data_IF_184026045405
#
_entry.id   IF_184026045405
#
_cell.length_a   1.000
_cell.length_b   1.000
_cell.length_c   1.000
_cell.angle_alpha   90.00
_cell.angle_beta   90.00
_cell.angle_gamma   90.00
#
_symmetry.space_group_name_H-M   'P 1'
#
loop_
_entity.id
_entity.type
_entity.pdbx_description
1 polymer ?
#
# COMPACT_ATOMS: atom_id res chain seq x y z
N UNK A 1 -14.63 27.92 3.69
CA UNK A 1 -14.66 26.53 3.31
C UNK A 1 -14.09 25.14 4.34
N UNK A 2 -14.43 24.55 4.88
CA UNK A 2 -13.88 23.36 6.00
C UNK A 2 -12.70 22.69 5.29
N UNK A 3 -11.37 22.18 6.25
CA UNK A 3 -10.77 21.40 5.67
C UNK A 3 -11.23 19.88 5.46
N UNK A 4 -10.51 19.41 4.92
CA UNK A 4 -10.85 17.64 4.76
C UNK A 4 -10.61 17.12 6.05
N UNK A 5 -11.76 16.21 6.89
CA UNK A 5 -12.01 15.58 7.48
C UNK A 5 -10.24 14.91 7.50
N UNK A 6 -9.61 14.38 9.30
CA UNK A 6 -8.88 13.89 9.36
C UNK A 6 -8.80 12.33 8.78
N UNK A 7 -9.53 11.65 8.95
CA UNK A 7 -10.26 9.89 7.94
C UNK A 7 -9.87 10.09 6.55
N UNK A 8 -10.02 11.25 5.77
CA UNK A 8 -9.75 11.40 4.76
C UNK A 8 -8.28 11.74 4.37
N UNK A 9 -8.06 12.77 4.74
CA UNK A 9 -6.42 13.00 4.69
C UNK A 9 -5.27 11.40 5.20
N UNK A 10 -6.08 10.72 5.94
CA UNK A 10 -5.02 9.17 6.12
C UNK A 10 -5.72 8.30 5.07
N UNK A 11 -6.28 8.41 4.36
CA UNK A 11 -7.06 7.75 3.57
C UNK A 11 -5.94 8.08 2.03
N UNK A 12 -5.78 9.57 1.87
CA UNK A 12 -4.87 10.48 0.94
C UNK A 12 -3.48 9.63 0.98
N UNK A 13 -3.23 9.55 2.92
CA UNK A 13 -1.88 9.45 2.73
C UNK A 13 -1.58 7.67 2.16
N UNK A 14 -2.23 7.00 2.11
CA UNK A 14 -2.35 5.48 2.04
C UNK A 14 -2.18 5.55 0.44
N UNK A 15 -2.64 5.94 -0.64
CA UNK A 15 -3.08 6.84 -2.26
C UNK A 15 -4.41 6.11 -2.14
N UNK A 16 -5.34 6.30 -1.03
CA UNK A 16 -6.63 5.73 -1.23
C UNK A 16 -7.09 6.70 -2.01
N UNK A 17 -8.65 6.41 -3.10
CA UNK A 17 -9.21 7.58 -3.66
C UNK A 17 -10.12 8.18 -2.71
N UNK A 18 -10.39 9.56 -2.62
CA UNK A 18 -10.75 10.95 -1.70
C UNK A 18 -12.15 10.88 -2.96
N UNK A 19 -13.26 11.64 -2.04
CA UNK A 19 -14.81 11.96 -2.86
C UNK A 19 -13.82 13.11 -3.45
N UNK A 20 -14.80 13.57 -4.33
CA UNK A 20 -14.07 14.66 -5.44
C UNK A 20 -13.96 16.03 -4.87
N UNK A 21 -15.08 16.51 -3.97
CA UNK A 21 -14.58 17.38 -3.21
C UNK A 21 -13.40 17.60 -2.41
N UNK A 22 -13.32 16.70 -1.68
CA UNK A 22 -12.44 16.42 -0.67
C UNK A 22 -10.62 16.38 -1.97
N UNK A 23 -10.99 15.74 -2.64
CA UNK A 23 -9.67 15.88 -3.53
C UNK A 23 -9.27 17.30 -4.11
N UNK A 24 -10.41 17.97 -4.72
CA UNK A 24 -10.44 19.21 -5.20
C UNK A 24 -9.40 20.03 -4.37
N UNK A 25 -10.05 20.00 -2.94
CA UNK A 25 -9.57 20.79 -1.78
C UNK A 25 -8.41 20.28 -1.13
N UNK A 26 -7.60 19.10 -1.33
CA UNK A 26 -6.27 18.88 -0.87
C UNK A 26 -5.82 19.43 -2.29
N UNK A 27 -6.24 18.79 -3.20
CA UNK A 27 -5.28 19.86 -4.75
C UNK A 27 -4.82 20.89 -3.94
N UNK A 28 -5.35 21.96 -3.40
CA UNK A 28 -5.00 23.40 -3.81
C UNK A 28 -5.29 23.86 -2.01
N UNK A 29 -4.87 22.98 -0.95
CA UNK A 29 -5.11 23.49 0.18
C UNK A 29 -3.04 23.22 1.10
N UNK A 30 -2.79 24.06 1.41
CA UNK A 30 -0.87 23.79 1.82
C UNK A 30 -1.47 22.97 3.27
N UNK A 31 -2.25 23.52 4.04
CA UNK A 31 -2.49 22.77 5.08
C UNK A 31 -2.60 21.16 4.72
N UNK A 32 -3.80 21.15 4.29
CA UNK A 32 -4.29 19.41 4.11
C UNK A 32 -2.87 18.81 3.35
N UNK A 33 -2.45 19.48 2.39
CA UNK A 33 -1.13 19.02 1.75
C UNK A 33 -0.08 18.45 3.35
N UNK A 34 0.31 19.59 3.93
CA UNK A 34 1.42 19.39 4.89
C UNK A 34 0.92 17.80 5.81
N UNK A 35 -0.46 18.15 6.22
CA UNK A 35 -0.92 16.66 7.16
C UNK A 35 -0.31 15.53 6.25
N UNK A 36 -1.04 15.30 5.04
CA UNK A 36 -0.84 14.30 4.45
C UNK A 36 0.54 13.81 3.89
N UNK A 37 1.38 14.97 3.68
CA UNK A 37 3.09 14.87 3.55
C UNK A 37 3.63 14.22 5.01
N UNK A 38 3.27 14.57 6.28
CA UNK A 38 3.47 14.06 7.75
C UNK A 38 2.60 12.45 7.85
N UNK A 39 1.38 11.89 7.54
CA UNK A 39 0.97 10.95 7.39
C UNK A 39 1.73 9.80 6.52
N UNK A 40 2.19 10.49 5.50
CA UNK A 40 2.85 9.48 4.50
C UNK A 40 4.55 8.97 4.78
N UNK A 41 4.95 9.97 5.35
CA UNK A 41 6.18 9.21 6.12
C UNK A 41 6.34 7.99 6.59
N UNK A 42 5.67 7.53 7.57
CA UNK A 42 5.54 6.18 7.88
C UNK A 42 4.99 4.99 6.89
N UNK A 43 3.87 5.87 5.89
CA UNK A 43 3.56 4.78 5.35
C UNK A 43 5.05 4.53 4.48
N UNK A 44 5.24 5.42 3.53
CA UNK A 44 6.32 5.06 2.84
C UNK A 44 7.76 4.55 3.65
N UNK A 45 8.00 4.16 4.80
CA UNK A 45 8.79 3.70 5.94
C UNK A 45 8.75 2.16 5.86
N UNK A 46 6.98 1.88 5.97
CA UNK A 46 6.58 0.77 6.20
C UNK A 46 6.02 -0.05 5.34
N UNK A 47 5.65 0.39 4.17
CA UNK A 47 5.32 -0.21 2.98
C UNK A 47 6.12 -0.88 2.41
N UNK A 48 5.64 -2.24 2.31
CA UNK A 48 6.41 -3.68 1.63
C UNK A 48 6.34 -3.14 0.30
N UNK A 49 7.41 -3.04 -0.32
CA UNK A 49 7.74 -3.10 -1.65
C UNK A 49 6.80 -3.85 -2.47
N UNK A 50 6.23 -2.76 -3.59
CA UNK A 50 5.41 -4.09 -4.25
C UNK A 50 6.43 -5.18 -4.81
N UNK A 51 5.04 -6.73 -5.15
CA UNK A 51 6.33 -7.77 -5.47
C UNK A 51 6.75 -7.28 -6.27
N UNK A 52 6.68 -6.71 -7.37
CA UNK A 52 7.52 -6.26 -8.42
C UNK A 52 8.44 -5.41 -8.93
N UNK A 53 8.74 -4.45 -7.56
CA UNK A 53 9.48 -3.31 -7.23
C UNK A 53 11.20 -3.66 -6.87
N UNK A 54 11.45 -3.73 -7.97
CA UNK A 54 13.17 -3.60 -8.23
C UNK A 54 13.61 -4.26 -6.81
N UNK A 55 13.24 -4.70 -5.50
CA UNK A 55 14.14 -5.31 -4.27
C UNK A 55 14.76 -6.64 -4.78
N UNK A 56 15.44 -6.95 -4.09
CA UNK A 56 16.28 -8.49 -4.07
C UNK A 56 15.19 -9.23 -4.21
N UNK A 57 14.69 -9.93 -4.71
CA UNK A 57 13.89 -11.26 -4.44
C UNK A 57 14.51 -12.18 -4.02
N UNK A 58 13.88 -12.39 -2.43
CA UNK A 58 14.55 -13.49 -1.62
C UNK A 58 13.26 -14.76 -1.55
N UNK A 59 13.63 -15.51 -2.68
CA UNK A 59 13.81 -16.92 -2.92
C UNK A 59 13.71 -17.98 -1.81
N UNK A 60 12.30 -18.26 -1.13
CA UNK A 60 11.90 -19.22 -0.05
C UNK A 60 12.66 -20.23 -0.10
N UNK A 61 13.34 -21.39 0.79
CA UNK A 61 13.89 -22.19 0.90
C UNK A 61 12.84 -23.34 -0.24
N UNK A 62 13.33 -24.28 -0.64
CA UNK A 62 12.35 -25.25 -1.35
C UNK A 62 11.47 -26.15 -0.30
N UNK A 63 12.41 -26.27 0.99
CA UNK A 63 10.93 -27.03 2.03
C UNK A 63 9.89 -26.51 2.30
N UNK A 64 9.62 -24.98 2.04
CA UNK A 64 8.26 -24.03 2.23
C UNK A 64 7.76 -24.47 0.96
N UNK A 65 7.88 -24.31 0.07
CA UNK A 65 6.69 -24.83 -0.73
C UNK A 65 6.54 -26.40 -0.92
N UNK A 66 7.27 -27.64 -0.15
CA UNK A 66 6.60 -28.64 -0.36
C UNK A 66 5.87 -28.75 1.11
N UNK A 67 6.35 -27.89 2.15
CA UNK A 67 5.51 -27.93 3.25
C UNK A 67 4.22 -27.62 3.24
N UNK A 68 4.15 -26.01 1.98
CA UNK A 68 2.38 -25.80 1.88
C UNK A 68 1.93 -26.45 0.86
N UNK A 69 2.54 -27.16 -0.25
CA UNK A 69 1.85 -27.96 -0.96
C UNK A 69 1.24 -29.21 0.04
N UNK A 70 1.81 -29.94 1.12
CA UNK A 70 1.51 -31.28 1.59
C UNK A 70 0.17 -30.53 2.77
N UNK A 71 0.47 -29.28 3.43
CA UNK A 71 -0.32 -28.74 4.15
C UNK A 71 -1.97 -28.58 3.55
N UNK A 72 -1.64 -28.56 2.21
CA UNK A 72 -2.81 -27.70 1.63
C UNK A 72 -3.91 -28.78 0.27
N UNK A 73 -2.90 -29.76 0.39
CA UNK A 73 -3.10 -30.71 -0.57
C UNK A 73 -2.85 -30.19 -2.11
N UNK A 74 -2.80 -28.90 -2.79
CA UNK A 74 -2.46 -28.51 -4.04
C UNK A 74 -1.04 -29.27 -4.53
N UNK A 75 -1.62 -29.52 -5.95
CA UNK A 75 -0.29 -30.36 -6.23
C UNK A 75 -0.31 -29.71 -7.89
N UNK A 76 -0.77 -29.33 -8.02
CA UNK A 76 -1.29 -27.73 -9.90
C UNK A 76 0.49 -27.21 -9.64
N UNK A 77 0.69 -27.11 -10.50
CA UNK A 77 1.93 -26.93 -11.33
C UNK A 77 1.75 -25.24 -12.10
N UNK A 78 2.03 -23.86 -12.25
CA UNK A 78 1.41 -23.35 -13.29
C UNK A 78 1.75 -23.98 -14.53
N UNK A 79 0.95 -23.89 -15.90
CA UNK A 79 1.46 -23.61 -16.97
C UNK A 79 2.43 -22.93 -17.66
N UNK A 80 3.32 -22.93 -18.61
CA UNK A 80 4.24 -22.33 -19.12
C UNK A 80 3.46 -21.64 -19.94
#
# INVERSE_FOLDING_TARGET
MQHCAPEQLALAALAEQLPAGDAAHLASCPQCQAEVASLRRPVDVLAVPPLSGGGTEVAPPPRVWDAIAAATGVSAAPRA
#
